data_IF_326563046029
#
_entry.id   IF_326563046029
#
_cell.length_a   1.000
_cell.length_b   1.000
_cell.length_c   1.000
_cell.angle_alpha   90.00
_cell.angle_beta   90.00
_cell.angle_gamma   90.00
#
_symmetry.space_group_name_H-M   'P 1'
#
loop_
_entity.id
_entity.type
_entity.pdbx_description
1 polymer ?
#
# COMPACT_ATOMS: atom_id res chain seq x y z
N UNK A 1 16.78 -11.59 9.25
CA UNK A 1 15.29 -10.59 9.06
C UNK A 1 13.81 -11.08 8.67
N UNK A 2 13.89 -11.78 7.99
CA UNK A 2 12.37 -12.82 8.12
C UNK A 2 11.38 -13.13 8.89
N UNK A 3 11.80 -13.51 10.37
CA UNK A 3 11.03 -13.90 11.40
C UNK A 3 10.51 -13.07 12.22
N UNK A 4 11.04 -11.89 12.31
CA UNK A 4 10.37 -10.87 12.86
C UNK A 4 9.11 -10.16 12.03
N UNK A 5 9.61 -9.92 11.09
CA UNK A 5 8.35 -9.28 10.12
C UNK A 5 7.55 -10.35 10.35
N UNK A 6 7.56 -11.44 9.89
CA UNK A 6 6.08 -12.30 10.16
C UNK A 6 5.52 -12.31 11.59
N UNK A 7 6.12 -12.11 12.31
CA UNK A 7 5.86 -12.03 13.87
C UNK A 7 4.74 -10.57 13.79
N UNK A 8 4.94 -9.63 13.39
CA UNK A 8 4.17 -8.57 13.31
C UNK A 8 3.06 -8.29 11.91
N UNK A 9 3.44 -9.44 11.63
CA UNK A 9 2.67 -9.27 9.94
C UNK A 9 0.97 -10.41 11.10
N UNK A 10 1.40 -11.17 11.32
CA UNK A 10 0.77 -12.54 12.20
C UNK A 10 0.04 -11.35 13.64
N UNK A 11 0.52 -10.37 14.00
CA UNK A 11 -0.17 -9.77 15.35
C UNK A 11 -0.78 -9.12 14.51
N UNK A 12 -0.80 -8.04 13.50
CA UNK A 12 -1.72 -7.28 12.78
C UNK A 12 -2.63 -8.26 12.29
N UNK A 13 -2.47 -9.15 11.43
CA UNK A 13 -4.12 -10.10 11.13
C UNK A 13 -4.59 -10.35 12.45
N UNK A 14 -4.20 -10.71 13.34
CA UNK A 14 -4.55 -11.38 14.51
C UNK A 14 -5.70 -10.20 15.26
N UNK A 15 -5.48 -9.40 15.98
CA UNK A 15 -5.98 -7.96 16.48
C UNK A 15 -6.83 -7.61 15.56
N UNK A 16 -6.62 -7.29 14.23
CA UNK A 16 -8.02 -6.62 13.19
C UNK A 16 -8.99 -7.86 13.13
N UNK A 17 -8.74 -9.46 13.27
CA UNK A 17 -9.51 -10.39 12.81
C UNK A 17 -10.24 -10.39 14.08
N UNK A 18 -9.82 -10.17 15.46
CA UNK A 18 -10.75 -10.30 16.70
C UNK A 18 -11.39 -9.15 16.38
N UNK A 19 -10.48 -7.52 16.21
CA UNK A 19 -11.50 -6.41 16.44
C UNK A 19 -12.77 -6.20 15.12
N UNK A 20 -12.67 -7.28 14.48
CA UNK A 20 -13.99 -7.21 12.76
C UNK A 20 -14.73 -8.14 13.97
N UNK A 21 -14.48 -9.36 14.81
CA UNK A 21 -15.25 -10.37 15.02
C UNK A 21 -16.02 -9.81 16.41
N UNK A 22 -15.13 -8.69 16.88
CA UNK A 22 -15.95 -8.48 18.25
C UNK A 22 -17.14 -7.51 17.98
N UNK A 23 -16.82 -6.55 17.06
CA UNK A 23 -17.88 -6.01 15.99
C UNK A 23 -19.12 -6.47 15.98
N UNK A 24 -18.82 -7.47 15.31
CA UNK A 24 -19.68 -8.06 14.66
C UNK A 24 -20.74 -8.89 15.47
N UNK A 25 -20.49 -9.27 16.52
CA UNK A 25 -21.18 -9.80 17.52
C UNK A 25 -22.05 -8.85 18.44
N UNK A 26 -21.21 -7.09 18.46
CA UNK A 26 -22.24 -6.42 19.16
C UNK A 26 -23.60 -5.52 18.26
N UNK A 27 -23.04 -6.09 17.03
CA UNK A 27 -24.27 -5.69 16.07
C UNK A 27 -25.42 -6.60 15.97
N UNK A 28 -26.60 -6.47 15.75
CA UNK A 28 -27.71 -7.06 15.74
C UNK A 28 -27.54 -8.11 14.53
N UNK A 29 -28.43 -9.59 15.05
CA UNK A 29 -27.57 -10.27 14.25
C UNK A 29 -27.74 -10.37 12.24
N UNK A 30 -28.92 -10.07 12.04
CA UNK A 30 -29.40 -9.54 10.72
C UNK A 30 -28.57 -8.81 10.41
N UNK A 31 -28.15 -7.49 10.32
CA UNK A 31 -27.30 -6.50 10.09
C UNK A 31 -25.48 -6.80 9.95
N UNK A 32 -25.55 -7.39 11.09
CA UNK A 32 -24.33 -8.20 11.41
C UNK A 32 -24.14 -9.30 10.11
N UNK A 33 -25.02 -10.10 10.08
CA UNK A 33 -24.98 -11.43 8.61
C UNK A 33 -24.09 -10.60 7.57
N UNK A 34 -24.95 -9.14 7.26
CA UNK A 34 -24.87 -8.34 5.58
C UNK A 34 -23.52 -8.09 5.80
N UNK A 35 -23.32 -6.99 6.91
CA UNK A 35 -21.80 -6.44 7.22
C UNK A 35 -20.85 -7.29 7.17
N UNK A 36 -20.54 -8.73 7.41
CA UNK A 36 -19.60 -9.80 7.75
C UNK A 36 -19.42 -10.16 5.84
N UNK A 37 -21.37 -10.04 5.43
CA UNK A 37 -21.07 -10.60 4.30
C UNK A 37 -20.41 -9.68 3.15
N UNK A 38 -20.50 -8.64 3.28
CA UNK A 38 -20.36 -7.55 2.42
C UNK A 38 -18.69 -7.62 2.59
N UNK A 39 -17.39 -7.22 3.97
CA UNK A 39 -16.74 -6.88 4.41
C UNK A 39 -15.79 -8.76 4.25
N UNK A 40 -16.11 -9.59 4.39
CA UNK A 40 -15.98 -11.01 3.77
C UNK A 40 -15.33 -10.64 1.89
N UNK A 41 -16.72 -10.37 1.39
CA UNK A 41 -15.98 -10.49 -0.14
C UNK A 41 -15.51 -9.59 -0.34
N UNK A 42 -15.60 -8.01 0.17
CA UNK A 42 -14.70 -7.30 -0.63
C UNK A 42 -13.15 -7.40 0.00
N UNK A 43 -12.38 -7.80 0.84
CA UNK A 43 -11.56 -8.51 1.29
C UNK A 43 -10.92 -9.70 0.41
N UNK A 44 -11.75 -10.38 -0.23
CA UNK A 44 -11.63 -11.78 -0.80
C UNK A 44 -11.11 -11.50 -2.31
N UNK A 45 -12.39 -9.94 -2.85
CA UNK A 45 -11.97 -9.49 -4.29
C UNK A 45 -10.59 -8.86 -4.22
N UNK A 46 -10.15 -7.87 -3.07
CA UNK A 46 -8.60 -7.18 -2.83
C UNK A 46 -8.15 -7.79 -2.90
N UNK A 47 -8.03 -8.99 -2.02
CA UNK A 47 -6.84 -10.29 -1.54
C UNK A 47 -6.52 -10.80 -3.18
N UNK A 48 -8.12 -11.42 -4.15
CA UNK A 48 -7.43 -11.74 -5.27
C UNK A 48 -6.68 -10.94 -6.52
N UNK A 49 -7.05 -10.07 -6.07
CA UNK A 49 -7.04 -8.48 -7.19
C UNK A 49 -5.04 -8.30 -6.65
N UNK A 50 -4.53 -8.38 -5.06
CA UNK A 50 -3.44 -8.14 -4.94
C UNK A 50 -2.51 -9.61 -5.44
N UNK A 51 -3.27 -10.39 -5.39
CA UNK A 51 -2.29 -11.76 -6.45
C UNK A 51 -2.21 -11.38 -7.38
N UNK A 52 -3.57 -10.64 -8.32
CA UNK A 52 -2.91 -10.99 -9.61
C UNK A 52 -2.52 -9.23 -10.03
N UNK A 53 -2.16 -8.98 -9.13
CA UNK A 53 -1.20 -7.89 -9.44
C UNK A 53 0.15 -8.27 -9.24
N UNK A 54 0.27 -8.83 -8.55
CA UNK A 54 1.86 -9.63 -8.04
C UNK A 54 2.56 -10.33 -9.03
N UNK A 55 1.44 -10.80 -9.71
CA UNK A 55 1.98 -11.82 -10.63
C UNK A 55 2.15 -11.27 -12.30
N UNK A 56 1.53 -10.19 -12.27
CA UNK A 56 2.04 -9.20 -13.36
C UNK A 56 3.06 -8.86 -13.08
N UNK A 57 3.12 -7.69 -12.11
CA UNK A 57 4.52 -6.63 -12.32
C UNK A 57 5.00 -6.64 -10.91
N UNK A 58 5.07 -8.03 -10.04
CA UNK A 58 5.92 -8.44 -9.05
C UNK A 58 5.70 -7.23 -7.72
N UNK A 59 4.57 -6.99 -7.83
CA UNK A 59 4.46 -5.42 -7.18
C UNK A 59 3.16 -5.67 -5.82
N UNK A 60 2.87 -5.29 -4.80
CA UNK A 60 1.84 -5.24 -4.20
C UNK A 60 1.00 -4.23 -5.06
N UNK A 61 -0.17 -4.01 -4.70
CA UNK A 61 -0.99 -2.66 -5.22
C UNK A 61 -1.39 -1.96 -3.91
N UNK A 62 -0.93 -0.19 -4.19
CA UNK A 62 -1.69 0.79 -3.33
C UNK A 62 -3.23 0.54 -3.62
N UNK A 63 -3.33 1.01 -2.76
CA UNK A 63 -5.31 1.45 -2.67
C UNK A 63 -5.22 2.55 -3.51
N UNK A 64 -4.65 3.41 -3.67
CA UNK A 64 -4.30 5.08 -4.47
C UNK A 64 -4.25 4.71 -5.74
N UNK A 65 -3.71 3.32 -6.15
CA UNK A 65 -3.99 2.81 -7.31
C UNK A 65 -4.94 2.37 -8.25
N UNK A 66 -6.08 2.18 -7.63
CA UNK A 66 -7.52 1.99 -7.85
C UNK A 66 -8.16 2.82 -8.93
N UNK A 67 -7.47 4.26 -8.50
CA UNK A 67 -7.62 5.18 -9.29
C UNK A 67 -7.61 5.24 -11.01
N UNK A 68 -6.77 4.16 -11.33
CA UNK A 68 -6.08 3.95 -12.67
C UNK A 68 -6.33 2.47 -13.39
N UNK A 69 -7.16 1.97 -12.38
CA UNK A 69 -8.27 0.94 -12.97
C UNK A 69 -8.95 0.85 -14.45
N UNK A 70 -8.73 1.91 -14.79
CA UNK A 70 -9.71 2.19 -16.40
C UNK A 70 -8.43 1.39 -16.93
N UNK A 71 -7.53 1.57 -16.86
CA UNK A 71 -6.16 1.38 -17.90
C UNK A 71 -5.95 0.08 -17.69
N UNK A 72 -5.75 -0.54 -16.35
CA UNK A 72 -5.38 -1.84 -15.85
C UNK A 72 -6.81 -2.97 -16.34
N UNK A 73 -8.06 -2.48 -16.68
CA UNK A 73 -9.48 -3.19 -16.95
C UNK A 73 -9.04 -4.00 -18.32
N UNK A 74 -8.17 -3.44 -19.13
CA UNK A 74 -7.78 -4.12 -20.67
C UNK A 74 -7.36 -5.46 -20.35
N UNK A 75 -6.19 -5.22 -19.61
CA UNK A 75 -5.46 -6.59 -19.28
C UNK A 75 -5.83 -7.78 -18.38
N UNK A 76 -7.03 -7.68 -18.05
CA UNK A 76 -8.29 -8.54 -17.01
C UNK A 76 -7.95 -9.84 -17.75
N UNK A 77 -8.37 -10.10 -18.55
CA UNK A 77 -8.38 -11.43 -19.02
C UNK A 77 -7.01 -12.25 -19.36
N UNK A 78 -6.03 -11.14 -19.64
CA UNK A 78 -4.46 -11.72 -19.43
C UNK A 78 -4.17 -11.86 -17.86
N UNK A 79 -4.04 -11.28 -17.07
CA UNK A 79 -3.82 -11.60 -15.48
C UNK A 79 -5.31 -12.80 -15.51
N UNK A 80 -5.72 -12.99 -15.67
CA UNK A 80 -6.69 -14.34 -15.02
C UNK A 80 -6.55 -15.43 -15.60
N UNK A 81 -5.73 -15.25 -16.38
CA UNK A 81 -5.51 -16.62 -17.89
C UNK A 81 -4.07 -17.02 -17.20
N UNK A 82 -3.56 -16.28 -16.74
CA UNK A 82 -1.70 -16.52 -15.97
C UNK A 82 -1.62 -17.36 -14.27
N UNK A 83 -3.24 -17.13 -13.74
CA UNK A 83 -3.42 -17.60 -12.48
C UNK A 83 -3.17 -19.39 -12.53
N UNK A 84 -2.27 -19.75 -11.37
CA UNK A 84 -2.39 -21.20 -11.09
C UNK A 84 -3.72 -21.65 -11.37
N UNK A 85 -3.99 -23.01 -11.68
CA UNK A 85 -5.06 -23.56 -11.36
C UNK A 85 -5.46 -23.84 -9.64
N UNK A 86 -4.73 -24.32 -8.90
CA UNK A 86 -4.81 -24.02 -7.05
C UNK A 86 -5.51 -22.61 -6.40
N UNK A 87 -4.92 -21.26 -7.64
CA UNK A 87 -5.69 -20.74 -6.81
C UNK A 87 -7.54 -20.37 -7.12
N UNK A 88 -7.31 -20.75 -8.20
CA UNK A 88 -9.24 -20.86 -8.62
C UNK A 88 -9.69 -21.79 -7.82
N UNK A 89 -8.75 -23.24 -7.51
CA UNK A 89 -9.74 -24.00 -6.46
C UNK A 89 -9.53 -23.48 -4.99
N UNK A 90 -8.70 -22.18 -4.51
CA UNK A 90 -8.58 -21.72 -3.06
C UNK A 90 -9.70 -20.46 -3.17
N UNK A 91 -9.92 -19.74 -4.52
CA UNK A 91 -10.62 -18.76 -4.28
C UNK A 91 -12.04 -19.70 -4.16
N UNK A 92 -12.77 -20.53 -5.48
CA UNK A 92 -13.67 -20.81 -5.10
C UNK A 92 -13.81 -21.78 -3.39
N UNK A 93 -12.73 -22.48 -2.77
CA UNK A 93 -13.20 -23.04 -1.38
C UNK A 93 -13.25 -21.82 -0.64
N UNK A 94 -12.69 -20.29 -0.78
CA UNK A 94 -12.94 -19.10 0.44
C UNK A 94 -14.45 -18.62 0.33
N UNK A 95 -14.94 -19.12 -1.08
CA UNK A 95 -16.29 -18.09 -1.80
C UNK A 95 -17.12 -19.26 -0.91
N UNK A 96 -17.08 -20.56 -1.03
CA UNK A 96 -17.74 -21.20 -0.52
C UNK A 96 -18.12 -21.52 1.24
N UNK A 97 -16.89 -21.23 1.48
CA UNK A 97 -16.63 -20.98 3.24
C UNK A 97 -17.12 -19.92 3.56
N UNK A 98 -17.22 -18.76 2.98
CA UNK A 98 -18.00 -17.37 3.03
C UNK A 98 -19.73 -17.74 3.15
N UNK A 99 -19.82 -18.25 1.93
CA UNK A 99 -21.19 -18.50 1.86
C UNK A 99 -22.10 -19.25 2.88
N UNK A 100 -21.27 -20.57 3.69
CA UNK A 100 -21.12 -21.50 4.27
C UNK A 100 -21.38 -20.69 5.77
N UNK A 101 -20.22 -19.73 5.79
CA UNK A 101 -20.92 -18.58 7.04
C UNK A 101 -21.62 -17.73 7.53
N UNK A 102 -22.44 -17.12 6.39
CA UNK A 102 -23.63 -16.27 5.58
C UNK A 102 -24.40 -17.40 5.90
N UNK A 103 -24.78 -18.58 5.68
CA UNK A 103 -25.84 -19.10 6.02
C UNK A 103 -26.34 -19.44 7.18
N UNK A 104 -25.16 -19.87 7.87
CA UNK A 104 -25.04 -20.50 9.54
C UNK A 104 -24.53 -19.57 10.62
N UNK A 105 -24.92 -18.46 10.07
CA UNK A 105 -24.45 -17.28 10.78
C UNK A 105 -25.00 -17.20 12.29
N UNK A 106 -24.12 -16.96 13.41
CA UNK A 106 -23.66 -17.38 14.46
C UNK A 106 -25.03 -16.28 15.25
N UNK A 107 -25.39 -16.54 16.70
CA UNK A 107 -26.19 -15.88 17.12
C UNK A 107 -25.20 -14.70 17.71
N UNK A 108 -25.86 -13.37 17.45
CA UNK A 108 -25.02 -12.38 17.86
C UNK A 108 -25.73 -12.03 19.50
N UNK A 109 -25.03 -10.62 20.56
CA UNK A 109 -25.86 -10.29 21.87
C UNK A 109 -26.34 -9.62 21.34
N UNK A 110 -27.78 -10.13 22.69
CA UNK A 110 -29.07 -9.43 22.34
C UNK A 110 -29.06 -8.40 23.35
N UNK A 111 -28.45 -8.80 24.67
CA UNK A 111 -28.70 -7.66 25.84
C UNK A 111 -27.22 -6.65 26.11
N UNK A 112 -27.50 -5.93 26.33
CA UNK A 112 -26.25 -4.90 26.51
C UNK A 112 -25.20 -5.29 27.42
N UNK A 113 -25.40 -5.80 28.77
CA UNK A 113 -24.11 -6.58 29.31
C UNK A 113 -23.51 -7.52 28.83
N UNK A 114 -24.22 -8.49 27.69
CA UNK A 114 -23.85 -8.80 26.71
C UNK A 114 -22.62 -8.44 25.79
N UNK A 115 -22.86 -7.17 25.76
CA UNK A 115 -21.68 -6.29 24.94
C UNK A 115 -20.74 -5.66 25.63
N UNK A 116 -20.60 -5.85 26.82
CA UNK A 116 -19.57 -4.95 27.48
C UNK A 116 -18.26 -5.76 27.47
N UNK A 117 -18.24 -7.22 27.48
CA UNK A 117 -16.88 -8.07 26.94
C UNK A 117 -16.50 -7.73 25.91
N UNK A 118 -17.21 -7.34 24.61
CA UNK A 118 -16.99 -7.59 23.43
C UNK A 118 -16.63 -5.96 22.70
N UNK A 119 -17.12 -4.86 23.65
CA UNK A 119 -16.49 -3.80 23.45
C UNK A 119 -15.23 -3.37 24.04
N UNK A 120 -15.04 -4.34 25.34
CA UNK A 120 -13.75 -4.15 26.10
C UNK A 120 -12.79 -4.79 25.10
N UNK A 121 -12.82 -5.90 24.32
CA UNK A 121 -12.34 -6.71 23.34
C UNK A 121 -11.86 -5.16 22.19
N UNK A 122 -12.51 -5.09 21.93
CA UNK A 122 -12.90 -4.12 20.70
C UNK A 122 -11.34 -2.89 20.85
N UNK A 123 -11.43 -2.76 22.21
CA UNK A 123 -10.56 -1.47 23.20
C UNK A 123 -9.13 -2.01 22.93
N UNK A 124 -9.15 -2.91 23.68
CA UNK A 124 -8.10 -4.06 23.97
C UNK A 124 -7.30 -3.99 22.12
N UNK A 125 -8.24 -4.22 21.12
CA UNK A 125 -7.17 -4.47 19.52
C UNK A 125 -6.95 -3.53 19.46
N UNK A 126 -7.79 -2.17 19.47
CA UNK A 126 -7.21 -1.09 18.74
C UNK A 126 -6.19 -0.50 19.77
N UNK A 127 -5.78 -0.21 20.76
CA UNK A 127 -4.81 0.27 21.69
C UNK A 127 -3.26 -0.75 21.55
N UNK A 128 -4.17 -2.32 20.90
CA UNK A 128 -2.73 -3.26 20.56
C UNK A 128 -2.20 -2.91 19.12
N UNK A 129 -2.92 -2.74 17.95
CA UNK A 129 -2.85 -2.17 16.90
C UNK A 129 -1.91 -0.88 16.79
N UNK A 130 -2.74 0.05 17.39
CA UNK A 130 -1.33 1.20 17.72
C UNK A 130 -0.28 0.76 18.55
N UNK A 131 0.01 0.34 19.60
CA UNK A 131 0.94 0.04 19.73
C UNK A 131 1.73 -0.97 19.32
N UNK A 132 1.36 -1.63 18.38
CA UNK A 132 2.99 -2.73 17.53
C UNK A 132 3.86 -1.74 16.68
N UNK A 133 3.37 -0.40 16.17
CA UNK A 133 4.46 0.05 15.56
C UNK A 133 5.54 0.65 16.55
N UNK A 134 4.65 1.11 17.56
CA UNK A 134 5.84 1.81 18.48
C UNK A 134 7.16 0.32 18.99
N UNK A 135 6.18 -0.88 19.33
CA UNK A 135 7.55 -2.20 19.78
C UNK A 135 8.35 -2.25 18.46
N UNK A 136 7.54 -1.90 16.88
CA UNK A 136 9.06 -1.78 15.81
C UNK A 136 10.01 -1.43 15.96
N UNK A 137 9.45 0.29 16.10
CA UNK A 137 10.90 1.19 16.32
C UNK A 137 11.67 1.27 18.03
N UNK A 138 10.98 0.17 18.50
CA UNK A 138 11.59 -0.20 20.29
C UNK A 138 12.86 -1.50 19.34
N UNK A 139 12.38 -2.08 18.90
CA UNK A 139 13.42 -3.08 17.88
C UNK A 139 14.21 -3.05 17.37
N UNK A 140 14.05 -1.99 16.52
CA UNK A 140 15.27 -1.42 15.62
C UNK A 140 16.23 -0.21 16.44
N UNK A 141 16.18 0.02 17.34
CA UNK A 141 16.52 0.98 18.66
C UNK A 141 18.44 0.17 18.57
N UNK A 142 18.65 -1.11 17.89
CA UNK A 142 19.67 -1.56 17.90
C UNK A 142 20.78 -0.62 16.82
N UNK A 143 21.68 0.18 16.92
CA UNK A 143 22.77 1.43 16.60
C UNK A 143 22.72 0.62 14.49
N UNK A 144 22.45 0.87 13.64
CA UNK A 144 22.88 0.12 12.43
C UNK A 144 23.93 1.21 12.42
N UNK A 145 24.85 1.15 10.98
CA UNK A 145 25.32 1.73 10.61
C UNK A 145 24.22 2.23 9.50
N UNK A 146 24.57 3.61 9.48
CA UNK A 146 23.56 3.96 8.35
C UNK A 146 24.80 4.29 7.48
N UNK A 147 24.50 3.71 7.05
CA UNK A 147 25.04 3.68 5.07
C UNK A 147 23.52 3.86 3.87
N UNK A 148 24.76 5.91 4.03
CA UNK A 148 24.06 6.78 2.70
C UNK A 148 23.24 6.40 1.70
N UNK A 149 22.97 5.15 1.21
CA UNK A 149 22.17 5.08 0.12
C UNK A 149 20.66 4.51 0.45
N UNK A 150 20.11 6.21 0.29
CA UNK A 150 18.64 6.65 0.25
C UNK A 150 18.06 5.43 -0.42
N UNK A 151 18.51 4.19 -1.07
CA UNK A 151 17.44 3.26 -1.54
C UNK A 151 17.21 1.96 -0.57
N UNK A 152 18.14 1.53 0.13
CA UNK A 152 18.37 0.92 1.32
C UNK A 152 17.63 0.63 2.71
N UNK A 153 15.86 0.22 2.41
CA UNK A 153 15.11 0.85 3.56
C UNK A 153 15.69 -0.75 4.30
N UNK A 154 16.39 -0.35 5.46
CA UNK A 154 17.05 -1.81 5.85
C UNK A 154 16.47 -1.74 7.18
N UNK A 155 15.64 -0.83 7.93
CA UNK A 155 15.14 -0.74 9.11
C UNK A 155 13.55 -0.62 9.29
N UNK A 156 13.19 -1.49 10.43
CA UNK A 156 11.52 -1.80 10.23
C UNK A 156 10.71 -0.71 10.38
N UNK A 157 11.33 0.13 11.25
CA UNK A 157 10.94 1.53 11.45
C UNK A 157 10.97 2.64 9.72
N UNK A 158 11.74 2.41 9.43
CA UNK A 158 12.07 3.14 8.08
C UNK A 158 11.32 2.72 6.81
N UNK A 159 11.03 0.92 7.04
CA UNK A 159 9.98 0.16 6.23
C UNK A 159 8.48 0.77 6.41
N UNK A 160 8.18 1.05 8.31
CA UNK A 160 7.03 1.55 8.12
C UNK A 160 6.43 2.89 8.22
N UNK A 161 7.40 3.84 8.53
CA UNK A 161 7.12 4.97 8.18
C UNK A 161 7.16 5.57 6.28
N UNK A 162 8.00 5.07 5.92
CA UNK A 162 8.59 5.61 4.84
C UNK A 162 7.46 5.65 3.64
N UNK A 163 6.43 4.56 3.49
CA UNK A 163 5.40 3.30 2.79
C UNK A 163 6.29 3.29 1.48
N UNK A 164 7.68 3.21 1.17
CA UNK A 164 8.28 3.07 -0.18
C UNK A 164 8.49 1.98 -0.40
N UNK A 165 8.45 0.71 -0.38
CA UNK A 165 8.30 -0.69 -0.43
C UNK A 165 6.90 -1.17 0.07
N UNK A 166 6.10 -1.30 -1.42
CA UNK A 166 4.64 -1.75 -0.92
C UNK A 166 5.12 -3.24 -0.40
N UNK A 167 6.16 -4.17 -0.97
CA UNK A 167 6.10 -5.91 -0.67
C UNK A 167 6.74 -5.63 1.24
N UNK A 168 7.97 -4.74 1.47
CA UNK A 168 8.37 -4.64 2.33
C UNK A 168 7.44 -4.43 3.57
N UNK A 169 6.58 -3.27 3.18
CA UNK A 169 5.68 -2.96 4.01
C UNK A 169 4.72 -4.35 4.29
N UNK A 170 3.69 -4.97 3.22
CA UNK A 170 3.04 -5.68 3.50
C UNK A 170 3.22 -6.65 4.38
N UNK A 171 4.34 -7.57 3.97
CA UNK A 171 5.05 -8.26 4.87
C UNK A 171 5.21 -8.23 6.05
N UNK A 172 5.38 -6.82 6.70
CA UNK A 172 5.72 -6.68 7.85
C UNK A 172 4.09 -6.30 8.82
N UNK A 173 3.10 -5.28 7.95
CA UNK A 173 1.95 -5.46 8.49
C UNK A 173 1.06 -6.29 7.83
N UNK A 174 0.93 -7.15 6.89
CA UNK A 174 0.16 -7.53 6.59
C UNK A 174 -1.46 -6.84 6.11
N UNK A 175 -2.30 -7.63 5.16
CA UNK A 175 -3.09 -7.06 4.24
C UNK A 175 -3.87 -5.91 4.72
N UNK A 176 -4.58 -6.42 6.11
CA UNK A 176 -5.61 -5.77 6.86
C UNK A 176 -4.50 -4.16 7.51
N UNK A 177 -3.73 -4.32 7.87
CA UNK A 177 -3.27 -2.86 8.72
C UNK A 177 -2.90 -2.28 7.49
N UNK A 178 -2.10 -2.50 6.09
CA UNK A 178 -1.41 -2.00 5.52
C UNK A 178 -2.67 -1.42 4.37
N UNK A 179 -3.61 -2.47 4.02
CA UNK A 179 -5.36 -1.70 3.30
C UNK A 179 -5.71 -0.56 4.50
N UNK A 180 -5.68 -0.78 5.41
CA UNK A 180 -6.83 0.65 6.50
C UNK A 180 -5.59 1.79 6.74
N UNK A 181 -4.08 1.66 6.38
CA UNK A 181 -2.82 2.69 6.48
C UNK A 181 -3.58 3.20 5.40
N UNK A 182 -2.98 2.87 4.30
CA UNK A 182 -3.30 3.18 2.84
C UNK A 182 -4.31 4.31 2.56
N UNK A 183 -5.45 3.32 3.36
CA UNK A 183 -7.15 4.22 3.10
C UNK A 183 -6.88 5.56 3.72
N UNK A 184 -6.25 5.57 5.13
CA UNK A 184 -6.03 6.50 6.06
C UNK A 184 -5.51 7.75 5.24
N UNK A 185 -3.95 7.21 5.09
CA UNK A 185 -3.12 8.12 4.50
C UNK A 185 -3.69 9.18 2.90
N UNK A 186 -4.29 7.97 2.46
CA UNK A 186 -5.02 8.62 1.05
C UNK A 186 -6.17 9.49 1.34
N UNK A 187 -7.08 9.31 2.40
CA UNK A 187 -8.59 10.26 2.19
C UNK A 187 -8.26 10.69 3.30
N UNK A 188 -7.44 10.91 4.33
CA UNK A 188 -7.34 11.71 5.54
C UNK A 188 -6.72 12.05 6.18
N UNK A 189 -5.16 11.84 5.81
CA UNK A 189 -4.49 12.75 6.14
C UNK A 189 -3.88 13.63 5.60
N UNK A 190 -4.14 13.91 4.35
CA UNK A 190 -4.22 15.53 3.88
C UNK A 190 -4.89 16.64 4.22
N UNK A 191 -6.19 16.32 5.01
CA UNK A 191 -6.93 16.92 5.94
C UNK A 191 -6.23 17.45 7.17
N UNK A 192 -5.05 16.45 7.90
CA UNK A 192 -4.18 16.81 8.93
C UNK A 192 -3.90 18.02 9.01
N UNK A 193 -3.66 18.80 10.48
CA UNK A 193 -2.50 20.02 10.28
C UNK A 193 -1.52 19.62 10.12
N UNK A 194 -0.69 18.58 10.65
CA UNK A 194 0.51 17.77 9.96
C UNK A 194 1.12 18.07 8.79
N UNK A 195 -0.20 17.62 8.10
CA UNK A 195 0.32 17.27 6.10
C UNK A 195 0.30 18.52 5.76
N UNK A 196 -0.31 19.49 6.41
CA UNK A 196 -0.28 20.92 5.91
C UNK A 196 1.15 21.53 5.89
N UNK A 197 1.46 21.20 7.88
CA UNK A 197 2.55 21.93 7.73
C UNK A 197 3.92 21.39 7.04
N UNK A 198 3.76 20.24 6.89
CA UNK A 198 4.57 19.24 6.33
C UNK A 198 5.14 19.66 4.51
N UNK A 199 3.77 19.77 3.62
CA UNK A 199 3.69 20.63 2.57
C UNK A 199 3.65 22.17 2.39
N UNK A 200 3.53 22.72 3.63
CA UNK A 200 4.46 24.11 3.70
C UNK A 200 5.83 24.40 3.56
N UNK A 201 6.12 23.16 4.50
CA UNK A 201 8.09 23.34 4.60
C UNK A 201 8.63 23.14 3.24
N UNK A 202 7.93 21.82 2.44
CA UNK A 202 8.24 21.20 1.37
C UNK A 202 7.95 22.11 0.30
N UNK A 203 7.56 23.25 0.32
CA UNK A 203 7.41 24.39 -0.56
C UNK A 203 8.32 25.33 -0.48
N UNK A 204 8.62 25.55 0.85
CA UNK A 204 9.29 26.85 1.37
C UNK A 204 10.96 26.29 0.74
N UNK A 205 11.34 24.89 1.46
CA UNK A 205 12.64 24.43 0.87
C UNK A 205 12.71 24.49 -0.54
N UNK A 206 11.43 23.86 -1.47
CA UNK A 206 11.85 24.08 -3.06
C UNK A 206 12.17 25.78 -3.34
N UNK A 207 11.07 26.63 -2.66
CA UNK A 207 11.10 27.95 -3.31
C UNK A 207 12.53 28.47 -2.82
N UNK A 208 13.34 28.38 -2.03
CA UNK A 208 14.78 28.42 -1.39
C UNK A 208 15.48 28.12 -2.32
N UNK A 209 15.84 26.61 -2.77
CA UNK A 209 16.40 25.98 -3.47
C UNK A 209 16.45 27.18 -5.19
N UNK A 210 15.09 27.01 -5.95
CA UNK A 210 15.10 28.00 -6.51
C UNK A 210 15.47 29.40 -6.94
N UNK A 211 15.59 29.69 -5.91
CA UNK A 211 15.72 31.29 -5.38
C UNK A 211 17.61 31.27 -5.18
N UNK A 212 17.98 30.32 -5.17
CA UNK A 212 19.42 30.14 -4.62
C UNK A 212 20.36 29.76 -6.10
N UNK A 213 19.30 29.69 -7.25
CA UNK A 213 20.29 28.70 -8.37
C UNK A 213 20.91 30.43 -8.72
N UNK A 214 21.81 30.19 -9.90
CA UNK A 214 22.45 31.14 -10.43
C UNK A 214 21.17 31.44 -11.44
N UNK A 215 21.14 32.76 -12.20
CA UNK A 215 20.59 33.28 -13.50
C UNK A 215 21.63 32.31 -13.97
N UNK A 216 20.65 32.25 -15.22
CA UNK A 216 20.98 31.52 -16.60
C UNK A 216 22.26 32.49 -17.54
N UNK A 217 23.56 32.05 -17.09
CA UNK A 217 24.71 32.81 -17.69
C UNK A 217 23.99 32.45 -19.31
N UNK A 218 24.13 33.37 -20.87
CA UNK A 218 23.99 33.41 -21.89
C UNK A 218 25.80 32.51 -22.32
N UNK A 219 25.73 31.54 -22.99
CA UNK A 219 26.91 30.66 -23.31
C UNK A 219 26.88 31.04 -25.04
N UNK A 220 27.87 30.72 -25.52
CA UNK A 220 27.96 30.42 -27.34
C UNK A 220 26.53 29.85 -27.53
N UNK A 221 25.93 28.99 -27.25
CA UNK A 221 24.55 27.78 -28.05
C UNK A 221 23.58 29.16 -27.19
N UNK A 222 23.69 30.42 -26.64
CA UNK A 222 22.45 30.92 -26.40
C UNK A 222 22.02 31.97 -28.10
N UNK A 223 20.75 31.45 -28.06
CA UNK A 223 19.92 31.98 -29.19
C UNK A 223 20.54 30.91 -30.78
N UNK A 224 21.15 30.15 -30.51
CA UNK A 224 21.80 29.38 -31.15
C UNK A 224 20.32 28.54 -32.63
N UNK A 225 19.01 28.72 -31.38
CA UNK A 225 17.99 27.98 -32.45
C UNK A 225 16.48 29.27 -32.61
N UNK A 226 17.32 30.77 -31.83
CA UNK A 226 16.40 31.51 -32.29
C UNK A 226 15.37 31.40 -33.72
N UNK A 227 13.92 31.03 -33.31
CA UNK A 227 12.96 31.50 -34.71
C UNK A 227 13.08 29.99 -35.19
N UNK A 228 13.74 29.35 -34.55
CA UNK A 228 13.39 27.75 -34.97
C UNK A 228 12.51 27.19 -34.47
N UNK A 229 11.53 25.96 -35.38
CA UNK A 229 11.00 25.23 -34.23
C UNK A 229 11.99 24.41 -33.39
N UNK A 230 11.39 24.34 -32.31
CA UNK A 230 11.91 22.84 -31.16
C UNK A 230 10.58 21.86 -30.89
N UNK A 231 11.29 20.37 -31.57
CA UNK A 231 10.59 19.63 -31.17
C UNK A 231 11.17 18.66 -29.36
N UNK A 232 10.53 19.03 -28.49
CA UNK A 232 10.91 17.69 -27.23
C UNK A 232 10.32 16.89 -27.61
N UNK A 233 11.17 15.44 -27.58
CA UNK A 233 10.61 14.23 -27.39
C UNK A 233 11.51 13.81 -26.21
N UNK A 234 9.90 13.73 -24.98
CA UNK A 234 10.47 12.68 -23.98
C UNK A 234 10.07 11.30 -24.81
N UNK A 235 11.57 10.51 -24.28
CA UNK A 235 11.63 9.19 -24.12
C UNK A 235 11.20 8.62 -23.07
N UNK A 236 10.28 7.87 -23.21
CA UNK A 236 9.89 6.95 -21.11
C UNK A 236 10.62 5.21 -21.46
N UNK A 237 11.11 5.22 -20.90
CA UNK A 237 11.23 3.49 -20.60
C UNK A 237 12.24 3.65 -21.44
N UNK A 238 13.20 4.62 -21.75
CA UNK A 238 14.16 3.81 -23.29
C UNK A 238 15.66 3.96 -22.13
N UNK A 239 16.27 2.73 -22.53
CA UNK A 239 16.90 1.93 -22.19
C UNK A 239 18.81 3.01 -22.42
N UNK A 240 19.65 3.09 -21.42
CA UNK A 240 20.29 4.27 -22.26
C UNK A 240 21.48 3.40 -22.96
N UNK A 241 21.23 1.94 -22.92
CA UNK A 241 23.00 1.32 -23.56
C UNK A 241 21.93 1.13 -25.22
N UNK A 242 20.71 2.03 -25.53
CA UNK A 242 20.59 2.21 -26.56
C UNK A 242 20.65 3.24 -27.55
N UNK A 243 21.32 4.23 -26.79
CA UNK A 243 21.85 5.43 -26.89
C UNK A 243 23.58 5.31 -26.88
N UNK A 244 23.97 4.01 -26.13
CA UNK A 244 25.33 4.22 -25.72
C UNK A 244 26.37 3.03 -26.72
N UNK A 245 25.38 2.31 -27.17
CA UNK A 245 25.52 1.12 -27.74
C UNK A 245 26.48 1.64 -29.44
N UNK A 246 27.54 1.67 -29.87
CA UNK A 246 28.04 1.78 -31.14
C UNK A 246 27.47 0.81 -32.14
N UNK A 247 26.70 -0.20 -31.93
CA UNK A 247 25.78 -0.74 -33.09
C UNK A 247 24.30 -0.94 -33.50
N UNK A 248 24.00 0.23 -32.23
CA UNK A 248 22.62 0.78 -32.66
C UNK A 248 22.83 1.51 -33.90
N UNK A 249 21.93 0.51 -34.87
CA UNK A 249 22.27 1.39 -36.41
C UNK A 249 21.66 3.12 -36.59
N UNK A 250 20.95 2.85 -36.00
CA UNK A 250 19.57 4.23 -36.63
C UNK A 250 19.43 5.38 -35.53
N UNK A 251 20.27 5.62 -34.51
CA UNK A 251 20.44 6.75 -33.58
C UNK A 251 21.74 7.60 -33.81
N UNK A 252 22.71 7.28 -34.57
CA UNK A 252 23.76 7.78 -34.76
C UNK A 252 24.40 8.06 -36.53
N UNK A 253 23.38 8.14 -37.59
CA UNK A 253 23.36 8.85 -38.51
C UNK A 253 22.65 9.81 -38.79
#
# INVERSE_FOLDING_TARGET
>A
MLLPSVGFCLLFGLFWSILFAAILLIIPRKASRIVFGILYFLFLIWTLSQLGYYQVFDKLMWLSALAYTGEGMMFIFDVLSKFPILWWIAAAGLIALGVVIIVKYPATTKGWKQKIPYLAICVVSVVTIALIPKFIVAMDAVPKPKEENYTDVTSYEDTYESLYDVKKIYDLCGIYHMTFRDLWTYNFYKWTPEYEEETQGDIQELADYFAGRPDHTSNDMTGLFEGKNVVYVLMESMDDWLITQKDAPTIYR
#
